data_IF_499164224304
#
_entry.id   IF_499164224304
#
_cell.length_a   1.000
_cell.length_b   1.000
_cell.length_c   1.000
_cell.angle_alpha   90.00
_cell.angle_beta   90.00
_cell.angle_gamma   90.00
#
_symmetry.space_group_name_H-M   'P 1'
#
loop_
_entity.id
_entity.type
_entity.pdbx_description
1 polymer ?
#
# COMPACT_ATOMS: atom_id res chain seq x y z
N UNK A 1 -18.87 7.32 39.79
CA UNK A 1 -18.75 8.05 38.78
C UNK A 1 -19.92 8.28 38.53
N UNK A 2 -19.57 9.93 37.65
CA UNK A 2 -21.37 10.05 37.42
C UNK A 2 -21.97 9.84 35.97
N UNK A 3 -22.88 9.50 35.72
CA UNK A 3 -23.77 9.16 34.47
C UNK A 3 -22.92 10.28 33.50
N UNK A 4 -23.06 11.58 33.69
CA UNK A 4 -22.24 12.36 32.10
C UNK A 4 -20.42 12.31 31.92
N UNK A 5 -19.84 11.13 33.30
CA UNK A 5 -18.97 10.60 32.93
C UNK A 5 -18.58 9.12 31.76
N UNK A 6 -19.48 8.73 32.00
CA UNK A 6 -19.71 7.78 31.68
C UNK A 6 -20.46 7.32 30.27
N UNK A 7 -21.21 8.89 29.62
CA UNK A 7 -21.90 9.35 28.97
C UNK A 7 -20.85 9.78 28.11
N UNK A 8 -20.02 10.76 28.20
CA UNK A 8 -19.24 11.39 27.50
C UNK A 8 -18.06 10.29 26.99
N UNK A 9 -17.59 9.56 28.45
CA UNK A 9 -16.80 7.98 27.81
C UNK A 9 -17.35 7.17 26.31
N UNK A 10 -18.49 6.63 26.62
CA UNK A 10 -19.33 5.87 25.64
C UNK A 10 -19.20 6.64 23.92
N UNK A 11 -19.66 7.94 24.05
CA UNK A 11 -19.63 8.41 22.95
C UNK A 11 -18.38 9.23 22.66
N UNK A 12 -17.25 8.97 23.24
CA UNK A 12 -15.92 8.95 22.77
C UNK A 12 -15.12 8.02 22.17
N UNK A 13 -15.86 6.43 22.80
CA UNK A 13 -15.72 5.06 22.43
C UNK A 13 -16.10 5.21 21.05
N UNK A 14 -17.67 5.39 21.31
CA UNK A 14 -18.47 5.47 19.81
C UNK A 14 -17.97 6.14 18.64
N UNK A 15 -17.53 7.50 19.07
CA UNK A 15 -16.84 8.08 18.08
C UNK A 15 -15.29 7.49 17.79
N UNK A 16 -14.87 7.07 18.57
CA UNK A 16 -13.50 6.43 17.80
C UNK A 16 -13.15 5.45 17.20
N UNK A 17 -14.55 4.09 17.90
CA UNK A 17 -14.97 3.58 16.52
C UNK A 17 -15.62 3.74 15.73
N UNK A 18 -16.36 4.58 15.51
CA UNK A 18 -16.98 5.30 14.12
C UNK A 18 -15.79 6.02 13.20
N UNK A 19 -14.73 6.84 13.79
CA UNK A 19 -13.91 7.07 13.27
C UNK A 19 -12.94 6.00 12.69
N UNK A 20 -12.45 4.59 12.88
CA UNK A 20 -11.66 3.95 12.68
C UNK A 20 -12.16 3.09 11.63
N UNK A 21 -13.63 2.62 12.05
CA UNK A 21 -14.51 2.06 10.58
C UNK A 21 -14.90 3.08 9.68
N UNK A 22 -15.16 4.19 10.06
CA UNK A 22 -15.46 5.41 9.09
C UNK A 22 -14.79 5.43 7.90
N UNK A 23 -13.40 5.73 8.04
CA UNK A 23 -12.04 6.16 7.02
C UNK A 23 -12.39 5.00 5.79
N UNK A 24 -12.20 3.96 6.13
CA UNK A 24 -12.32 2.92 4.95
C UNK A 24 -13.96 2.77 4.32
N UNK A 25 -14.77 2.86 4.92
CA UNK A 25 -16.51 2.89 4.29
C UNK A 25 -16.79 4.36 3.40
N UNK A 26 -16.27 5.15 4.03
CA UNK A 26 -16.21 6.53 3.65
C UNK A 26 -15.17 6.61 2.11
N UNK A 27 -14.05 5.92 2.20
CA UNK A 27 -12.87 5.30 0.97
C UNK A 27 -14.17 5.03 0.00
N UNK A 28 -14.72 3.34 0.67
CA UNK A 28 -15.48 2.76 -0.54
C UNK A 28 -16.78 3.40 -1.44
N UNK A 29 -17.61 4.09 0.10
CA UNK A 29 -18.41 4.90 -0.55
C UNK A 29 -18.34 5.88 -1.41
N UNK A 30 -17.40 7.12 -1.74
CA UNK A 30 -16.71 7.76 -3.02
C UNK A 30 -16.17 6.82 -4.12
N UNK A 31 -15.99 5.37 -3.98
CA UNK A 31 -15.36 4.67 -5.28
C UNK A 31 -16.41 4.17 -5.98
N UNK A 32 -17.74 3.71 -5.12
CA UNK A 32 -18.79 3.34 -5.38
C UNK A 32 -20.32 4.84 -6.19
N UNK A 33 -19.30 5.76 -5.94
CA UNK A 33 -20.16 7.03 -6.47
C UNK A 33 -20.97 7.03 -5.42
N UNK A 34 -21.20 6.83 -4.22
CA UNK A 34 -22.44 7.18 -3.32
C UNK A 34 -22.24 8.78 -2.43
N UNK A 35 -21.29 8.49 -2.63
CA UNK A 35 -21.19 10.07 -1.50
C UNK A 35 -20.04 10.89 -2.75
N UNK A 36 -20.19 12.41 -2.96
CA UNK A 36 -19.50 13.29 -3.04
C UNK A 36 -17.88 13.30 -2.68
N UNK A 37 -16.87 13.77 -3.55
CA UNK A 37 -15.33 14.15 -3.41
C UNK A 37 -15.38 15.02 -2.14
N UNK A 38 -16.29 15.96 -1.83
CA UNK A 38 -16.63 17.10 -0.67
C UNK A 38 -17.19 16.56 0.24
N UNK A 39 -18.27 15.41 0.40
CA UNK A 39 -18.50 14.50 1.27
C UNK A 39 -17.57 13.58 2.22
N UNK A 40 -16.83 12.95 1.22
CA UNK A 40 -15.79 12.34 1.53
C UNK A 40 -14.88 12.50 2.32
N UNK A 41 -14.18 14.14 1.98
CA UNK A 41 -13.65 14.87 2.74
C UNK A 41 -13.76 15.66 3.68
N UNK A 42 -15.01 16.24 4.35
CA UNK A 42 -15.27 16.42 5.30
C UNK A 42 -15.61 15.42 6.31
N UNK A 43 -16.10 13.83 5.94
CA UNK A 43 -16.10 12.85 6.72
C UNK A 43 -14.71 12.35 7.49
N UNK A 44 -13.91 12.13 6.17
CA UNK A 44 -12.44 11.62 6.96
C UNK A 44 -11.75 12.78 7.34
N UNK A 45 -12.20 14.06 7.56
CA UNK A 45 -11.48 15.09 8.22
C UNK A 45 -11.45 15.18 9.67
N UNK A 46 -12.94 14.31 9.89
CA UNK A 46 -13.29 14.13 10.84
C UNK A 46 -12.86 12.83 12.32
N UNK A 47 -12.25 12.10 11.15
CA UNK A 47 -11.89 10.65 11.05
C UNK A 47 -10.49 10.90 11.74
N UNK A 48 -9.68 11.93 11.85
CA UNK A 48 -8.17 12.53 12.38
C UNK A 48 -7.02 11.69 11.87
N UNK A 49 -6.00 10.78 12.14
CA UNK A 49 -4.44 10.08 11.68
C UNK A 49 -5.46 9.39 10.55
N UNK A 50 -6.33 8.74 10.82
CA UNK A 50 -6.63 7.41 9.76
C UNK A 50 -7.36 8.05 8.66
N UNK A 51 -7.47 9.26 8.78
CA UNK A 51 -8.45 10.00 7.67
C UNK A 51 -7.37 10.44 7.02
N UNK A 52 -6.56 10.95 7.57
CA UNK A 52 -5.18 11.64 6.74
C UNK A 52 -4.64 10.99 5.66
N UNK A 53 -4.39 9.33 5.70
CA UNK A 53 -4.01 8.65 5.36
C UNK A 53 -5.08 8.16 3.66
N UNK A 54 -6.51 7.67 3.80
CA UNK A 54 -7.45 7.74 3.12
C UNK A 54 -7.75 8.78 2.52
N UNK A 55 -7.84 10.32 2.86
CA UNK A 55 -7.70 11.41 2.04
C UNK A 55 -6.90 11.63 0.62
N UNK A 56 -5.58 11.23 1.28
CA UNK A 56 -4.60 11.30 0.33
C UNK A 56 -4.55 10.26 -0.76
N UNK A 57 -5.67 8.94 -0.66
CA UNK A 57 -6.01 8.11 -1.86
C UNK A 57 -6.71 8.80 -2.36
N UNK A 58 -7.91 9.24 -1.42
CA UNK A 58 -9.04 9.83 -2.37
C UNK A 58 -8.92 10.89 -2.88
N UNK A 59 -7.80 11.92 -2.85
CA UNK A 59 -6.80 12.98 -3.24
C UNK A 59 -6.52 11.92 -5.30
N UNK A 60 -5.89 11.12 -4.74
CA UNK A 60 -5.05 10.64 -6.11
C UNK A 60 -6.16 10.10 -6.71
N UNK A 61 -6.97 9.24 -6.19
CA UNK A 61 -8.56 8.76 -7.07
C UNK A 61 -9.26 10.33 -7.87
N UNK A 62 -9.40 11.41 -7.17
CA UNK A 62 -9.91 12.67 -7.60
C UNK A 62 -9.06 12.68 -8.95
N UNK A 63 -7.98 12.79 -8.81
CA UNK A 63 -7.38 13.50 -9.57
C UNK A 63 -7.12 12.86 -10.47
N UNK A 64 -6.93 11.58 -11.13
CA UNK A 64 -7.12 10.31 -11.85
C UNK A 64 -8.59 10.93 -12.52
N UNK A 65 -9.67 11.00 -12.06
CA UNK A 65 -10.94 11.31 -12.25
C UNK A 65 -11.21 12.69 -12.92
N UNK A 66 -10.23 13.50 -12.74
CA UNK A 66 -10.18 14.80 -12.51
C UNK A 66 -9.01 15.31 -13.71
N UNK A 67 -8.74 14.84 -15.06
CA UNK A 67 -7.35 15.73 -15.15
C UNK A 67 -6.88 16.85 -14.87
N UNK A 68 -8.26 18.12 -15.04
CA UNK A 68 -7.96 18.92 -15.16
C UNK A 68 -7.80 19.84 -13.84
N UNK A 69 -7.62 19.27 -12.50
CA UNK A 69 -7.13 19.42 -11.43
C UNK A 69 -6.18 18.75 -10.69
N UNK A 70 -5.66 18.26 -11.40
CA UNK A 70 -4.14 17.01 -11.24
C UNK A 70 -3.06 17.78 -10.01
N UNK A 71 -2.79 18.80 -10.44
CA UNK A 71 -1.74 19.58 -9.54
C UNK A 71 -2.46 19.56 -8.34
N UNK A 72 -3.61 20.30 -8.09
CA UNK A 72 -4.03 20.78 -6.91
C UNK A 72 -4.22 19.30 -6.18
N UNK A 73 -4.61 18.60 -6.58
CA UNK A 73 -5.20 17.26 -5.77
C UNK A 73 -4.29 15.87 -5.64
N UNK A 74 -3.09 16.42 -6.45
CA UNK A 74 -2.08 15.42 -5.70
C UNK A 74 -0.87 16.38 -4.43
N UNK A 75 -1.40 17.41 -4.74
CA UNK A 75 -0.86 18.63 -3.73
C UNK A 75 -1.73 18.16 -2.44
N UNK A 76 -3.02 18.04 -2.51
CA UNK A 76 -3.77 17.99 -1.23
C UNK A 76 -3.65 16.29 -0.69
N UNK A 77 -2.95 15.62 -1.74
CA UNK A 77 -2.51 14.52 -1.62
C UNK A 77 -1.71 13.90 -0.41
N UNK A 78 0.11 14.70 -0.93
CA UNK A 78 1.07 15.45 -0.12
C UNK A 78 0.46 15.54 0.93
N UNK A 79 -0.10 16.50 1.27
CA UNK A 79 -0.20 17.43 2.54
C UNK A 79 -0.44 16.42 3.54
N UNK A 80 -1.92 15.70 3.19
CA UNK A 80 -2.83 14.47 3.63
C UNK A 80 -1.49 13.72 4.36
N UNK A 81 -0.86 12.90 3.58
CA UNK A 81 0.11 11.82 3.98
C UNK A 81 1.00 12.75 4.92
N UNK A 82 1.81 14.25 4.36
CA UNK A 82 2.55 14.57 5.49
C UNK A 82 2.16 15.26 6.92
N UNK A 83 0.95 15.10 6.84
CA UNK A 83 -0.02 15.23 8.18
C UNK A 83 -0.17 14.27 8.99
N UNK A 84 -0.17 13.24 8.41
CA UNK A 84 -0.22 12.00 8.98
C UNK A 84 1.63 11.54 9.80
N UNK A 85 2.10 11.76 8.89
CA UNK A 85 3.74 11.83 9.56
C UNK A 85 4.02 12.48 10.80
N UNK A 86 2.96 13.85 10.67
CA UNK A 86 3.31 14.42 12.16
C UNK A 86 2.45 14.13 13.23
N UNK A 87 1.90 12.98 13.23
CA UNK A 87 1.01 12.68 14.05
C UNK A 87 1.36 11.06 14.87
N UNK A 88 1.84 11.57 15.58
CA UNK A 88 2.72 10.60 16.44
C UNK A 88 2.64 9.41 16.70
N UNK A 89 1.36 8.46 16.11
CA UNK A 89 0.46 7.21 15.80
C UNK A 89 1.18 6.39 14.98
N UNK A 90 2.17 5.55 15.11
CA UNK A 90 2.93 4.44 14.34
C UNK A 90 2.29 3.65 13.12
N UNK A 91 0.82 3.47 13.54
CA UNK A 91 0.09 2.31 12.80
C UNK A 91 0.03 2.76 10.99
N UNK A 92 -0.28 4.20 10.52
CA UNK A 92 0.05 4.39 9.55
C UNK A 92 1.38 5.71 8.66
N UNK A 93 2.17 5.78 9.64
CA UNK A 93 3.09 6.16 9.31
C UNK A 93 4.12 5.54 7.96
N UNK A 94 4.14 4.73 8.43
CA UNK A 94 4.92 3.69 7.10
C UNK A 94 4.37 3.77 5.81
N UNK A 95 2.80 3.48 5.81
CA UNK A 95 2.36 3.53 4.54
C UNK A 95 2.32 5.04 4.03
N UNK A 96 1.99 6.32 4.61
CA UNK A 96 1.93 7.43 4.64
C UNK A 96 3.49 7.83 3.82
N UNK A 97 4.44 6.95 4.42
CA UNK A 97 6.03 7.63 3.48
C UNK A 97 6.43 7.10 2.67
N UNK A 98 5.56 5.77 2.75
CA UNK A 98 5.69 4.32 1.16
C UNK A 98 5.19 5.27 0.16
N UNK A 99 3.68 6.08 0.34
CA UNK A 99 2.89 6.55 -0.90
C UNK A 99 4.03 8.19 -1.02
N UNK A 100 4.16 8.75 0.20
CA UNK A 100 4.79 9.93 -0.13
C UNK A 100 6.21 10.00 -0.93
N UNK A 101 6.82 8.85 -1.02
CA UNK A 101 8.16 8.44 -2.13
C UNK A 101 7.42 7.96 -4.03
N UNK A 102 6.38 7.67 -3.34
CA UNK A 102 5.73 7.18 -4.98
C UNK A 102 4.65 8.00 -5.23
N UNK A 103 4.73 9.46 -5.03
CA UNK A 103 4.07 10.10 -5.55
C UNK A 103 4.46 10.66 -6.67
N UNK A 104 5.14 10.64 -7.09
CA UNK A 104 6.49 10.96 -7.96
C UNK A 104 5.61 10.05 -9.31
N UNK A 105 5.70 8.76 -9.13
CA UNK A 105 5.61 7.98 -10.38
C UNK A 105 4.04 8.29 -10.59
N UNK A 106 2.87 8.40 -9.55
CA UNK A 106 1.45 8.78 -9.41
C UNK A 106 1.48 9.81 -10.34
N UNK A 107 1.93 11.15 -10.43
CA UNK A 107 1.88 11.70 -10.81
C UNK A 107 2.28 11.88 -12.37
N UNK A 108 3.53 11.20 -12.31
CA UNK A 108 4.03 10.96 -13.77
C UNK A 108 2.59 9.79 -15.04
N UNK A 109 2.05 9.36 -14.27
CA UNK A 109 0.84 8.02 -14.63
C UNK A 109 -0.54 9.47 -14.86
N UNK A 110 -0.86 9.87 -13.91
CA UNK A 110 -1.76 10.98 -14.15
C UNK A 110 -2.13 11.96 -14.46
N UNK A 111 -0.60 12.76 -14.98
CA UNK A 111 -0.75 13.92 -15.31
C UNK A 111 -0.07 14.18 -16.46
N UNK A 112 1.08 13.49 -17.00
CA UNK A 112 1.57 13.53 -18.23
C UNK A 112 1.46 11.89 -18.49
N UNK A 113 0.21 11.48 -19.32
CA UNK A 113 0.49 9.81 -19.61
C UNK A 113 1.55 9.23 -20.28
N UNK A 114 2.78 9.68 -19.56
CA UNK A 114 3.46 9.16 -19.59
C UNK A 114 4.43 7.82 -18.47
N UNK A 115 4.94 7.10 -19.35
CA UNK A 115 5.91 6.31 -18.50
C UNK A 115 6.89 7.25 -17.30
N UNK A 116 6.98 6.51 -16.15
CA UNK A 116 7.96 7.24 -15.39
C UNK A 116 9.41 6.96 -16.31
N UNK A 117 10.54 7.62 -16.39
CA UNK A 117 11.72 7.43 -16.34
C UNK A 117 12.50 6.25 -15.48
N UNK A 118 13.52 5.11 -15.93
CA UNK A 118 14.10 4.48 -15.15
C UNK A 118 14.72 4.81 -14.08
N UNK A 119 15.52 6.16 -14.17
CA UNK A 119 15.49 6.88 -12.72
C UNK A 119 14.80 7.42 -12.03
N UNK A 120 13.57 7.82 -12.77
CA UNK A 120 12.18 8.30 -11.57
C UNK A 120 11.97 6.90 -10.98
N UNK A 121 11.75 5.62 -11.36
CA UNK A 121 11.50 4.33 -10.66
C UNK A 121 12.67 3.57 -9.65
N UNK A 122 13.83 3.98 -9.93
CA UNK A 122 14.89 3.87 -9.44
C UNK A 122 15.06 4.61 -8.47
N UNK A 123 15.27 5.93 -8.11
CA UNK A 123 14.44 6.90 -6.75
C UNK A 123 13.52 6.30 -6.03
N UNK A 124 12.14 6.36 -6.63
CA UNK A 124 11.28 5.84 -5.88
C UNK A 124 11.35 4.26 -5.04
N UNK A 125 12.06 3.24 -6.01
CA UNK A 125 12.45 2.06 -5.62
C UNK A 125 13.46 2.46 -4.36
N UNK A 126 14.61 2.78 -4.21
CA UNK A 126 15.45 3.38 -3.13
C UNK A 126 14.76 3.82 -2.08
N UNK A 127 13.81 5.16 -2.12
CA UNK A 127 13.05 5.48 -1.32
C UNK A 127 12.27 4.60 -0.43
N UNK A 128 11.55 4.08 -1.16
CA UNK A 128 10.57 2.68 -0.71
C UNK A 128 11.39 1.64 0.00
N UNK A 129 12.67 1.04 -0.45
CA UNK A 129 13.19 0.29 0.22
C UNK A 129 13.80 1.12 1.71
N UNK A 130 14.40 1.76 1.73
CA UNK A 130 14.58 2.71 2.86
C UNK A 130 13.79 2.79 3.48
N UNK A 131 12.36 3.14 3.43
CA UNK A 131 11.01 3.11 4.64
C UNK A 131 10.89 1.98 5.05
N UNK A 132 11.21 0.90 4.11
CA UNK A 132 10.88 -0.80 4.35
C UNK A 132 11.57 -1.21 4.88
N UNK A 133 13.37 -1.13 5.17
CA UNK A 133 14.31 -1.19 6.17
C UNK A 133 14.09 -0.65 7.39
N UNK A 134 13.48 0.77 7.89
CA UNK A 134 13.83 1.09 8.82
C UNK A 134 12.25 0.39 9.52
N UNK A 135 11.44 -0.24 9.16
CA UNK A 135 10.43 -1.12 9.55
C UNK A 135 10.52 -2.42 10.01
N UNK A 136 11.81 -2.76 9.67
CA UNK A 136 12.66 -4.12 9.76
C UNK A 136 13.46 -3.65 11.14
N UNK A 137 13.79 -2.76 11.59
CA UNK A 137 15.11 -2.36 12.48
C UNK A 137 14.29 -2.66 13.79
N UNK A 138 14.40 -3.33 14.96
CA UNK A 138 13.71 -3.17 16.06
C UNK A 138 14.33 -2.24 17.17
N UNK A 139 15.00 -1.38 16.77
CA UNK A 139 15.53 0.12 17.71
C UNK A 139 13.96 1.23 17.12
N UNK A 140 13.50 0.79 16.03
CA UNK A 140 12.08 1.67 15.41
C UNK A 140 10.92 1.20 16.02
N UNK A 141 10.95 -0.57 16.34
CA UNK A 141 9.57 -1.41 16.82
C UNK A 141 9.95 -2.17 17.92
N UNK A 142 9.36 -1.25 19.33
CA UNK A 142 9.13 -2.13 20.47
C UNK A 142 8.36 -3.10 20.50
N UNK A 143 8.53 -4.58 20.15
CA UNK A 143 7.17 -5.69 19.93
C UNK A 143 6.33 -5.57 21.11
N UNK A 144 6.97 -5.29 22.00
CA UNK A 144 6.05 -5.18 23.21
C UNK A 144 5.24 -4.25 23.56
N UNK A 145 5.47 -2.81 22.86
CA UNK A 145 4.65 -2.08 23.41
C UNK A 145 3.62 -2.31 21.95
N UNK A 146 3.74 -3.32 21.67
CA UNK A 146 2.14 -2.98 20.13
C UNK A 146 1.28 -3.40 20.39
N UNK A 147 0.24 -3.56 20.13
CA UNK A 147 -1.01 -4.02 20.02
C UNK A 147 -1.23 -4.95 19.16
N UNK A 148 -1.67 -6.56 18.99
CA UNK A 148 -2.02 -7.15 18.34
C UNK A 148 -2.52 -6.90 16.92
N UNK A 149 -2.97 -5.40 16.75
CA UNK A 149 -3.71 -4.63 15.95
C UNK A 149 -2.57 -3.91 14.90
N UNK A 150 -1.50 -3.55 15.73
CA UNK A 150 -0.69 -2.64 15.52
C UNK A 150 0.31 -3.73 14.22
N UNK A 151 0.41 -4.78 15.47
CA UNK A 151 1.81 -5.80 14.63
C UNK A 151 1.13 -6.10 13.52
N UNK A 152 -0.14 -6.23 13.29
CA UNK A 152 -0.77 -6.99 12.00
C UNK A 152 -0.86 -6.32 10.48
N UNK A 153 -0.69 -4.67 11.01
CA UNK A 153 -0.69 -3.73 10.07
C UNK A 153 0.70 -3.47 9.73
N UNK A 154 1.55 -3.37 10.53
CA UNK A 154 2.74 -3.32 10.70
C UNK A 154 3.86 -4.23 9.40
N UNK A 155 3.20 -5.59 9.90
CA UNK A 155 3.45 -6.86 8.99
C UNK A 155 2.83 -6.85 7.95
N UNK A 156 1.48 -6.01 7.37
CA UNK A 156 0.74 -5.95 6.11
C UNK A 156 1.49 -5.17 5.42
N UNK A 157 1.62 -3.30 5.89
CA UNK A 157 2.95 -2.84 4.82
C UNK A 157 3.83 -3.47 4.88
N UNK A 158 4.57 -4.14 5.73
CA UNK A 158 5.97 -4.45 5.08
C UNK A 158 5.82 -5.81 4.05
N UNK A 159 4.50 -6.94 3.90
CA UNK A 159 4.56 -7.52 2.46
C UNK A 159 4.17 -6.55 1.46
N UNK A 160 3.19 -5.62 1.70
CA UNK A 160 2.75 -4.53 0.35
C UNK A 160 4.49 -4.19 0.31
N UNK A 161 5.04 -3.43 0.74
CA UNK A 161 6.62 -3.02 0.69
C UNK A 161 7.70 -4.47 0.18
N UNK A 162 7.53 -5.57 0.49
CA UNK A 162 7.92 -6.55 -0.30
C UNK A 162 7.90 -7.03 -1.55
N UNK A 163 6.06 -7.12 -1.75
CA UNK A 163 6.26 -7.18 -3.71
C UNK A 163 6.58 -6.25 -4.00
N UNK A 164 6.02 -4.78 -3.87
CA UNK A 164 6.14 -4.11 -4.64
C UNK A 164 7.74 -3.83 -4.98
N UNK A 165 8.52 -3.78 -4.34
CA UNK A 165 9.68 -3.83 -4.36
C UNK A 165 10.74 -5.19 -5.03
N UNK A 166 10.37 -6.57 -5.30
CA UNK A 166 10.41 -7.46 -5.65
C UNK A 166 10.09 -6.90 -7.24
N UNK A 167 8.98 -6.41 -7.24
CA UNK A 167 8.00 -5.73 -8.49
C UNK A 167 8.89 -4.91 -9.04
N UNK A 168 9.51 -3.90 -8.58
CA UNK A 168 9.64 -2.61 -9.21
C UNK A 168 11.63 -3.34 -9.20
N UNK A 169 12.33 -4.08 -8.06
CA UNK A 169 13.38 -4.65 -9.00
C UNK A 169 13.36 -5.41 -10.47
N UNK A 170 12.58 -6.11 -10.23
CA UNK A 170 12.17 -6.59 -11.88
C UNK A 170 12.10 -5.38 -12.86
N UNK A 171 11.25 -4.31 -12.60
CA UNK A 171 11.31 -3.79 -13.78
C UNK A 171 12.36 -2.82 -14.30
N UNK A 172 13.30 -2.72 -13.08
CA UNK A 172 14.78 -2.16 -13.48
C UNK A 172 16.02 -3.11 -13.80
N UNK A 173 15.48 -4.32 -13.53
CA UNK A 173 16.69 -5.33 -13.94
C UNK A 173 16.51 -5.68 -15.18
N UNK A 174 15.51 -5.27 -15.60
CA UNK A 174 14.83 -5.99 -17.23
C UNK A 174 14.72 -5.15 -18.19
N UNK A 175 14.87 -3.63 -17.30
CA UNK A 175 14.44 -2.28 -18.63
C UNK A 175 13.19 -1.93 -18.92
N UNK A 176 12.52 -2.64 -18.14
CA UNK A 176 10.89 -3.10 -18.37
C UNK A 176 10.19 -1.48 -17.63
N UNK A 177 11.14 -0.52 -17.58
CA UNK A 177 10.24 0.24 -16.70
C UNK A 177 9.27 1.07 -17.33
N UNK A 178 9.49 1.18 -18.46
CA UNK A 178 8.11 1.91 -19.94
C UNK A 178 7.39 0.95 -20.01
N UNK A 179 7.90 -0.22 -19.82
CA UNK A 179 6.73 -1.61 -19.98
C UNK A 179 5.74 -2.10 -18.82
N UNK A 180 6.03 -1.98 -17.90
CA UNK A 180 5.57 -2.39 -16.22
C UNK A 180 6.38 -1.64 -15.45
N UNK A 181 4.91 -0.76 -14.47
CA UNK A 181 5.54 -0.13 -13.86
C UNK A 181 4.35 -0.50 -12.48
N UNK A 182 4.89 -0.90 -11.67
CA UNK A 182 4.35 -1.58 -10.25
C UNK A 182 4.07 0.07 -9.24
N UNK A 183 3.04 0.23 -8.85
CA UNK A 183 2.86 1.37 -8.19
C UNK A 183 1.57 1.06 -6.77
N UNK A 184 1.73 1.71 -5.91
CA UNK A 184 0.73 0.86 -4.68
C UNK A 184 -0.61 1.72 -5.27
N UNK A 185 -1.71 0.95 -5.51
CA UNK A 185 -3.15 1.17 -5.97
C UNK A 185 -3.14 2.89 -5.81
N UNK A 186 -4.29 3.16 -6.12
CA UNK A 186 -4.27 4.75 -6.21
C UNK A 186 -5.39 4.72 -5.07
N UNK A 187 -6.13 3.92 -5.04
CA UNK A 187 -7.41 2.69 -3.88
C UNK A 187 -7.26 1.72 -3.51
N UNK A 188 -7.79 1.71 -1.97
CA UNK A 188 -7.65 0.32 -1.24
C UNK A 188 -9.15 -0.16 -1.87
N UNK A 189 -9.08 -1.00 -2.63
CA UNK A 189 -10.42 -1.80 -3.07
C UNK A 189 -10.16 -3.85 -2.41
N UNK A 190 -10.48 -3.80 -0.52
CA UNK A 190 -10.38 -4.90 -0.22
C UNK A 190 -11.51 -6.05 -0.75
N UNK A 191 -11.68 -6.28 -2.08
CA UNK A 191 -12.19 -7.35 -2.78
C UNK A 191 -12.10 -8.75 -1.86
N UNK A 192 -12.15 -8.84 -1.05
CA UNK A 192 -13.09 -10.16 -0.12
C UNK A 192 -14.40 -9.72 0.32
N UNK A 193 -15.14 -10.94 -0.28
CA UNK A 193 -16.74 -11.02 0.04
C UNK A 193 -16.49 -11.08 1.26
N UNK A 194 -17.81 -10.19 2.65
CA UNK A 194 -17.91 -10.58 3.61
C UNK A 194 -18.46 -12.08 3.70
N UNK A 195 -17.81 -12.37 4.55
CA UNK A 195 -18.33 -14.15 5.05
C UNK A 195 -19.64 -13.54 6.46
N UNK A 196 -20.57 -13.86 6.34
CA UNK A 196 -22.06 -13.58 6.89
C UNK A 196 -21.90 -13.68 8.33
N UNK A 197 -21.80 -12.40 8.93
CA UNK A 197 -21.56 -11.99 10.05
C UNK A 197 -19.89 -11.87 10.87
N UNK A 198 -19.16 -11.17 10.03
CA UNK A 198 -18.16 -10.77 10.25
C UNK A 198 -17.55 -9.61 9.71
N UNK A 199 -18.25 -8.08 9.91
CA UNK A 199 -18.44 -7.18 9.40
C UNK A 199 -16.63 -6.47 9.53
N UNK A 200 -15.66 -7.36 9.07
CA UNK A 200 -14.17 -6.81 9.16
C UNK A 200 -13.24 -6.89 7.52
N UNK A 201 -13.57 -5.74 7.01
CA UNK A 201 -12.61 -5.83 5.72
C UNK A 201 -11.31 -5.99 6.35
N UNK A 202 -10.63 -7.07 5.91
CA UNK A 202 -9.45 -7.71 6.02
C UNK A 202 -8.49 -6.70 5.16
N UNK A 203 -7.87 -6.09 6.29
CA UNK A 203 -6.59 -5.31 5.61
C UNK A 203 -6.02 -6.08 4.41
N UNK A 204 -5.98 -5.17 3.33
CA UNK A 204 -5.69 -5.48 1.93
C UNK A 204 -4.76 -4.65 1.78
N UNK A 205 -3.73 -4.62 0.45
CA UNK A 205 -2.74 -3.50 0.42
C UNK A 205 -2.22 -4.30 -1.11
N UNK A 206 -3.36 -3.51 -2.16
CA UNK A 206 -3.03 -3.32 -3.08
C UNK A 206 -2.28 -3.01 -3.69
N UNK A 207 -1.14 -3.42 -4.88
CA UNK A 207 -0.57 -2.92 -6.10
C UNK A 207 -0.79 -2.73 -7.34
N UNK A 208 -0.95 -2.04 -7.63
CA UNK A 208 -1.84 -1.86 -9.58
C UNK A 208 -0.08 -1.84 -10.39
N UNK A 209 -0.03 -2.72 -11.74
CA UNK A 209 0.94 -2.80 -12.57
C UNK A 209 0.41 -2.07 -13.76
N UNK A 210 1.15 -0.91 -14.36
CA UNK A 210 0.56 -0.76 -15.53
C UNK A 210 1.44 -1.17 -16.46
N UNK A 211 0.76 -1.05 -18.07
CA UNK A 211 1.55 -1.30 -18.71
C UNK A 211 1.07 -0.12 -20.38
N UNK A 212 2.07 0.32 -20.78
CA UNK A 212 1.71 1.02 -22.12
C UNK A 212 0.10 0.72 -23.04
N UNK A 213 -0.68 1.77 -23.03
CA UNK A 213 -1.13 1.42 -24.04
C UNK A 213 -1.00 2.57 -25.08
N UNK A 214 -0.90 2.56 -26.28
CA UNK A 214 -0.76 3.53 -27.81
C UNK A 214 -2.08 4.15 -27.88
N UNK A 215 -2.83 3.88 -27.25
CA UNK A 215 -4.75 4.16 -27.78
C UNK A 215 -5.21 5.15 -26.76
N UNK A 216 -4.63 4.67 -25.51
CA UNK A 216 -5.50 5.46 -23.80
C UNK A 216 -4.34 5.52 -23.01
N UNK A 217 -2.97 6.25 -23.14
CA UNK A 217 -2.07 6.04 -22.72
C UNK A 217 -1.60 4.62 -21.50
N UNK A 218 -1.47 4.54 -19.96
CA UNK A 218 -0.89 4.00 -19.42
C UNK A 218 -1.81 3.11 -18.93
N UNK A 219 -2.35 2.11 -18.71
CA UNK A 219 -3.44 0.97 -18.65
C UNK A 219 -3.34 0.02 -17.06
N UNK A 220 -4.10 -0.91 -16.59
CA UNK A 220 -3.52 -1.29 -15.82
C UNK A 220 -4.16 -2.67 -16.48
N UNK A 221 -2.49 -3.29 -16.38
CA UNK A 221 -3.01 -4.89 -16.40
C UNK A 221 -2.58 -5.80 -15.82
N UNK A 222 -2.16 -5.50 -13.96
CA UNK A 222 -2.52 -6.36 -13.15
C UNK A 222 -3.06 -5.76 -11.76
N UNK A 223 -3.61 -6.12 -11.07
CA UNK A 223 -3.87 -5.56 -9.80
C UNK A 223 -3.45 -6.77 -8.63
N UNK A 224 -2.13 -6.25 -8.01
CA UNK A 224 -2.04 -7.79 -6.98
C UNK A 224 -2.31 -7.13 -5.55
N UNK A 225 -3.38 -8.14 -4.90
CA UNK A 225 -3.79 -7.45 -3.54
C UNK A 225 -2.84 -8.62 -2.66
N UNK A 226 -2.31 -8.06 -1.52
CA UNK A 226 -1.31 -8.05 -0.60
C UNK A 226 -1.89 -8.80 0.60
N UNK A 227 -1.75 -10.16 1.37
CA UNK A 227 -2.00 -10.09 2.36
C UNK A 227 -1.65 -10.21 3.57
N UNK A 228 -1.67 -9.80 4.70
CA UNK A 228 -0.72 -10.21 5.83
C UNK A 228 -1.26 -11.62 7.05
N UNK A 229 -1.76 -12.11 6.40
CA UNK A 229 -2.77 -13.46 7.18
C UNK A 229 -2.79 -14.65 6.06
N UNK A 230 -2.69 -15.60 6.76
CA UNK A 230 -3.15 -16.92 6.23
C UNK A 230 -4.67 -17.08 6.37
N UNK A 231 -5.26 -16.53 4.99
CA UNK A 231 -6.92 -16.48 5.53
C UNK A 231 -7.50 -17.56 4.24
N UNK A 232 -8.42 -18.35 4.53
CA UNK A 232 -8.61 -19.79 3.78
C UNK A 232 -9.50 -19.19 2.39
N UNK A 233 -9.67 -20.02 1.21
CA UNK A 233 -10.22 -19.97 -0.10
C UNK A 233 -11.23 -18.89 0.47
N UNK A 234 -10.90 -18.15 0.44
CA UNK A 234 -11.88 -16.72 -0.30
C UNK A 234 -12.50 -16.83 -1.44
N UNK A 235 -13.75 -16.58 -1.83
CA UNK A 235 -13.66 -16.10 -3.36
C UNK A 235 -13.33 -14.91 -4.05
N UNK A 236 -12.73 -14.71 -4.52
CA UNK A 236 -11.73 -13.14 -5.08
C UNK A 236 -12.33 -12.73 -6.73
N UNK A 237 -12.97 -11.54 -7.03
CA UNK A 237 -13.42 -10.84 -7.78
C UNK A 237 -12.32 -11.74 -9.43
N UNK A 238 -13.28 -11.88 -10.16
CA UNK A 238 -12.10 -12.28 -12.01
C UNK A 238 -10.99 -11.00 -11.68
N UNK A 239 -9.92 -11.05 -11.98
CA UNK A 239 -8.76 -10.08 -12.73
C UNK A 239 -8.21 -9.83 -11.24
N UNK A 240 -7.97 -10.12 -10.38
CA UNK A 240 -7.39 -10.10 -8.97
C UNK A 240 -6.41 -11.10 -8.52
N UNK A 241 -5.42 -10.51 -8.75
CA UNK A 241 -4.17 -11.89 -8.02
C UNK A 241 -3.95 -11.50 -6.80
N UNK A 242 -4.47 -12.60 -5.98
CA UNK A 242 -3.89 -12.22 -4.34
C UNK A 242 -2.74 -13.05 -4.14
N UNK A 243 -1.78 -12.41 -3.73
CA UNK A 243 -0.24 -12.82 -3.22
C UNK A 243 -0.13 -12.58 -1.68
N UNK A 244 -0.29 -14.00 -0.94
CA UNK A 244 0.13 -13.64 0.71
C UNK A 244 1.73 -13.34 0.42
N UNK A 245 2.25 -12.43 1.24
CA UNK A 245 3.41 -12.73 1.65
C UNK A 245 3.97 -13.69 2.61
N UNK A 246 3.42 -15.08 1.94
CA UNK A 246 3.30 -16.22 2.83
C UNK A 246 5.01 -17.13 2.11
N UNK A 247 4.98 -18.54 2.78
CA UNK A 247 5.83 -18.96 1.55
C UNK A 247 5.34 -19.22 0.30
N UNK A 248 4.48 -18.97 -0.26
CA UNK A 248 4.51 -18.90 -1.49
C UNK A 248 4.77 -18.28 -2.12
N UNK A 249 5.64 -17.49 -1.61
CA UNK A 249 7.08 -16.38 -2.04
C UNK A 249 8.40 -16.47 -1.54
N UNK A 250 7.95 -17.80 -0.52
CA UNK A 250 9.23 -18.03 0.18
C UNK A 250 10.05 -19.58 -0.63
N UNK A 251 11.64 -19.66 -0.84
CA UNK A 251 11.80 -20.47 -1.56
C UNK A 251 12.08 -21.69 -0.67
N UNK A 252 11.93 -21.84 0.63
CA UNK A 252 12.06 -22.60 1.41
C UNK A 252 10.58 -22.45 2.72
N UNK A 253 10.08 -23.82 3.13
CA UNK A 253 8.51 -23.59 3.34
C UNK A 253 9.03 -23.12 5.27
N UNK A 254 10.04 -23.35 5.38
CA UNK A 254 10.21 -22.94 6.82
C UNK A 254 10.66 -21.71 7.48
N UNK A 255 10.58 -20.51 6.21
CA UNK A 255 11.08 -19.34 6.48
C UNK A 255 9.69 -18.27 6.84
N UNK A 256 9.63 -18.54 8.46
CA UNK A 256 8.59 -17.91 9.01
C UNK A 256 8.60 -16.26 8.73
N UNK A 257 9.66 -15.42 8.02
CA UNK A 257 9.89 -14.12 7.75
C UNK A 257 10.07 -13.76 6.54
N UNK A 258 9.56 -14.39 5.36
CA UNK A 258 9.78 -14.36 4.48
C UNK A 258 9.29 -12.41 3.84
N UNK A 259 8.60 -11.90 4.31
CA UNK A 259 9.08 -10.72 4.03
C UNK A 259 10.04 -9.62 4.42
N UNK A 260 10.28 -9.87 5.65
CA UNK A 260 11.54 -9.27 6.47
C UNK A 260 12.64 -10.06 5.38
N UNK A 261 13.11 -11.12 4.90
CA UNK A 261 14.25 -11.74 4.07
C UNK A 261 13.98 -11.09 2.79
N UNK A 262 12.76 -10.81 1.72
CA UNK A 262 12.99 -10.20 0.69
C UNK A 262 13.58 -8.57 1.16
N UNK A 263 12.92 -7.65 1.74
CA UNK A 263 13.62 -6.51 2.40
C UNK A 263 14.97 -6.38 2.61
N UNK A 264 15.70 -6.90 3.62
CA UNK A 264 17.28 -7.31 4.01
C UNK A 264 17.88 -7.40 2.63
N UNK A 265 17.47 -8.89 1.82
CA UNK A 265 17.90 -9.16 0.40
C UNK A 265 18.10 -8.14 -0.78
N UNK A 266 16.86 -7.17 -0.72
CA UNK A 266 16.98 -6.10 -1.54
C UNK A 266 18.26 -5.02 -1.03
N UNK A 267 18.21 -4.83 0.09
CA UNK A 267 18.94 -3.81 0.77
C UNK A 267 20.44 -4.31 0.61
N UNK A 268 20.32 -5.97 0.77
CA UNK A 268 21.80 -6.14 0.48
C UNK A 268 21.87 -6.09 -0.92
N UNK A 269 21.19 -6.29 -1.44
CA UNK A 269 21.56 -6.06 -3.60
C UNK A 269 21.92 -4.34 -3.61
N UNK A 270 21.09 -3.82 -3.12
CA UNK A 270 21.58 -2.21 -3.27
C UNK A 270 22.78 -2.00 -3.12
N UNK A 271 23.05 -2.21 -1.91
CA UNK A 271 24.60 -1.68 -1.21
C UNK A 271 25.84 -2.81 -2.07
N UNK A 272 25.28 -4.03 -2.92
CA UNK A 272 26.30 -4.87 -3.58
C UNK A 272 26.05 -5.33 -5.09
N UNK A 273 25.81 -4.11 -5.86
CA UNK A 273 25.34 -4.10 -7.19
C UNK A 273 26.17 -4.97 -8.26
N UNK A 274 27.55 -5.19 -8.20
CA UNK A 274 28.90 -5.02 -8.79
C UNK A 274 28.66 -6.71 -9.24
N UNK A 275 27.79 -7.42 -8.17
CA UNK A 275 28.40 -9.04 -8.49
C UNK A 275 26.94 -9.84 -8.19
N UNK A 276 26.32 -10.60 -9.24
CA UNK A 276 25.87 -11.91 -8.92
C UNK A 276 25.91 -12.78 -8.12
N UNK A 277 25.01 -12.06 -7.05
CA UNK A 277 25.28 -13.04 -5.45
C UNK A 277 24.31 -13.83 -5.74
N UNK A 278 24.62 -14.76 -3.93
CA UNK A 278 23.35 -15.56 -3.99
C UNK A 278 22.04 -15.15 -3.66
N UNK A 279 22.18 -13.57 -3.08
CA UNK A 279 21.00 -12.94 -2.85
C UNK A 279 20.63 -12.64 -4.02
N UNK A 280 20.83 -12.09 -5.44
CA UNK A 280 20.32 -11.74 -6.66
C UNK A 280 19.71 -13.03 -7.20
N UNK A 281 20.82 -14.42 -6.75
CA UNK A 281 19.80 -15.61 -7.74
C UNK A 281 18.27 -15.54 -6.76
N UNK A 282 18.46 -15.77 -5.21
CA UNK A 282 17.43 -15.78 -4.21
C UNK A 282 16.04 -14.90 -4.70
N UNK A 283 16.61 -13.50 -5.33
CA UNK A 283 15.57 -12.69 -5.23
C UNK A 283 15.10 -12.78 -6.65
N UNK A 284 16.07 -13.44 -7.93
CA UNK A 284 15.23 -13.59 -8.90
C UNK A 284 14.60 -14.84 -8.79
N UNK A 285 14.78 -15.81 -7.80
CA UNK A 285 13.96 -17.21 -7.64
C UNK A 285 12.35 -16.61 -7.54
N UNK A 286 12.34 -15.77 -6.26
CA UNK A 286 11.04 -15.28 -5.76
C UNK A 286 10.49 -14.32 -6.86
N UNK A 287 11.00 -13.73 -7.37
CA UNK A 287 10.00 -12.79 -8.54
C UNK A 287 9.62 -13.90 -10.11
N UNK A 288 10.33 -14.59 -9.89
CA UNK A 288 9.29 -15.89 -10.84
C UNK A 288 8.21 -16.25 -10.29
N UNK A 289 8.45 -16.61 -9.07
CA UNK A 289 7.36 -16.81 -8.81
C UNK A 289 6.04 -16.21 -8.27
N UNK A 290 6.43 -14.75 -7.80
CA UNK A 290 5.77 -13.94 -8.34
C UNK A 290 4.99 -13.63 -9.33
N UNK A 291 5.64 -13.80 -10.77
CA UNK A 291 5.40 -13.40 -11.98
C UNK A 291 4.19 -14.55 -12.50
N UNK A 292 4.78 -16.04 -11.72
CA UNK A 292 3.80 -16.87 -12.16
C UNK A 292 2.33 -17.05 -11.21
N UNK A 293 2.50 -16.27 -10.66
CA UNK A 293 0.88 -16.33 -9.66
C UNK A 293 0.29 -15.00 -10.68
N UNK A 294 0.37 -14.15 -11.27
CA UNK A 294 -0.05 -12.87 -12.03
C UNK A 294 -0.43 -13.50 -13.93
N UNK A 295 0.09 -14.84 -14.05
CA UNK A 295 -0.42 -15.95 -15.02
C UNK A 295 -1.57 -16.64 -14.69
#
# INVERSE_FOLDING_TARGET
MSETVLDAYLENVAKRDYCRESGLYVTYDYLDRTISLEQAVQDLTLAGGIGATALGEIYLQAAADQPSKMGELVDKARQSYEARLRDQDLTYGARAASRLVQLGLHRALLGKPRFPTLTELSLAYDGLLTVAAAQVNPATYKPSQLTPLVQGKIRGDMSEAAVLLLAQRYALHNDLAQDWLPVKSLLRADIGTSVKGTTKPADGWDIEIFTPSEINGPQISYTIQVKASRVAKKKYRDHITVVAVHPDLALNRNSGMTAVEIIKECEFERDNSDKETRVTRTLNARTEKLLALLD
#
